data_IF_164679570357
#
_entry.id   IF_164679570357
#
_cell.length_a   1.000
_cell.length_b   1.000
_cell.length_c   1.000
_cell.angle_alpha   90.00
_cell.angle_beta   90.00
_cell.angle_gamma   90.00
#
_symmetry.space_group_name_H-M   'P 1'
#
loop_
_entity.id
_entity.type
_entity.pdbx_description
1 polymer ?
#
# COMPACT_ATOMS: atom_id res chain seq x y z
N UNK A 1 17.49 -9.25 -11.10
CA UNK A 1 18.00 -7.87 -12.27
C UNK A 1 18.74 -7.06 -12.18
N UNK A 2 19.51 -6.47 -12.39
CA UNK A 2 20.47 -5.18 -12.50
C UNK A 2 19.59 -4.12 -12.67
N UNK A 3 20.11 -2.92 -11.90
CA UNK A 3 19.27 -1.55 -12.02
C UNK A 3 19.33 -1.21 -13.16
N UNK A 4 20.33 -1.39 -14.53
CA UNK A 4 20.06 -0.80 -15.96
C UNK A 4 19.35 -1.99 -16.22
N UNK A 5 19.08 -3.14 -16.55
CA UNK A 5 17.87 -4.02 -17.20
C UNK A 5 16.89 -3.47 -16.58
N UNK A 6 16.57 -3.45 -15.24
CA UNK A 6 14.99 -2.95 -14.89
C UNK A 6 14.89 -1.51 -15.76
N UNK A 7 15.31 -0.51 -15.98
CA UNK A 7 15.34 0.83 -16.47
C UNK A 7 15.06 0.60 -17.97
N UNK A 8 15.58 -0.44 -18.83
CA UNK A 8 15.88 -1.02 -20.25
C UNK A 8 14.42 -1.58 -20.64
N UNK A 9 13.41 -2.62 -19.47
CA UNK A 9 12.47 -3.02 -19.53
C UNK A 9 11.45 -1.67 -19.52
N UNK A 10 11.75 -0.89 -18.53
CA UNK A 10 10.82 0.21 -18.15
C UNK A 10 10.87 1.39 -19.53
N UNK A 11 11.79 1.34 -20.31
CA UNK A 11 11.88 2.14 -21.50
C UNK A 11 11.11 1.71 -22.56
N UNK A 12 11.75 0.15 -22.33
CA UNK A 12 10.27 -0.87 -23.52
C UNK A 12 8.94 -0.98 -23.14
N UNK A 13 8.68 -0.63 -22.18
CA UNK A 13 7.08 -0.17 -21.81
C UNK A 13 6.64 0.57 -22.20
N UNK A 14 7.37 1.97 -22.57
CA UNK A 14 7.34 3.21 -21.92
C UNK A 14 6.43 3.20 -24.20
N UNK A 15 7.72 3.14 -24.57
CA UNK A 15 7.72 2.90 -26.41
C UNK A 15 6.91 1.90 -26.29
N UNK A 16 6.12 1.01 -25.51
CA UNK A 16 4.60 0.56 -26.12
C UNK A 16 3.78 0.86 -25.75
N UNK A 17 4.02 1.68 -25.30
CA UNK A 17 2.81 3.16 -24.61
C UNK A 17 2.49 4.17 -25.82
N UNK A 18 3.85 4.08 -26.07
CA UNK A 18 3.98 5.61 -27.02
C UNK A 18 2.95 5.04 -28.57
N UNK A 19 3.33 3.49 -28.81
CA UNK A 19 2.32 2.98 -30.36
C UNK A 19 0.64 2.63 -29.43
N UNK A 20 0.49 2.47 -28.30
CA UNK A 20 -0.99 2.16 -27.87
C UNK A 20 -1.38 3.75 -28.37
N UNK A 21 -1.15 4.80 -27.72
CA UNK A 21 -1.91 6.18 -28.27
C UNK A 21 -2.73 6.30 -29.46
N UNK A 22 -2.19 5.36 -30.41
CA UNK A 22 -3.10 5.39 -31.84
C UNK A 22 -3.93 4.37 -31.58
N UNK A 23 -4.32 3.71 -31.11
CA UNK A 23 -4.98 2.24 -31.02
C UNK A 23 -6.36 2.74 -30.76
N UNK A 24 -6.91 2.65 -31.90
CA UNK A 24 -8.56 2.23 -31.80
C UNK A 24 -9.53 1.75 -30.52
N UNK A 25 -8.88 1.38 -29.72
CA UNK A 25 -9.78 0.92 -28.37
C UNK A 25 -9.05 1.60 -27.05
N UNK A 26 -8.46 2.85 -27.23
CA UNK A 26 -7.84 3.58 -26.05
C UNK A 26 -8.91 4.26 -25.37
N UNK A 27 -9.87 4.90 -26.30
CA UNK A 27 -10.97 5.19 -25.05
C UNK A 27 -12.23 4.71 -25.28
N UNK A 28 -12.02 3.21 -25.60
CA UNK A 28 -12.91 1.92 -25.70
C UNK A 28 -13.54 2.28 -23.77
N UNK A 29 -14.63 2.40 -23.24
CA UNK A 29 -14.86 1.62 -21.57
C UNK A 29 -14.38 0.16 -21.76
N UNK A 30 -13.36 -0.09 -20.57
CA UNK A 30 -12.73 -1.55 -19.60
C UNK A 30 -12.21 -1.76 -20.78
N UNK A 31 -11.62 -1.44 -21.77
CA UNK A 31 -10.85 -1.50 -22.56
C UNK A 31 -9.39 -2.32 -22.21
N UNK A 32 -8.76 -1.90 -20.98
CA UNK A 32 -7.81 -2.43 -20.33
C UNK A 32 -8.09 -3.70 -19.66
N UNK A 33 -9.34 -3.74 -19.19
CA UNK A 33 -9.89 -4.93 -19.22
C UNK A 33 -10.21 -6.27 -19.53
N UNK A 34 -10.83 -5.80 -20.87
CA UNK A 34 -11.33 -6.84 -22.22
C UNK A 34 -10.85 -6.89 -23.02
N UNK A 35 -9.67 -6.15 -23.88
CA UNK A 35 -9.33 -5.38 -24.51
C UNK A 35 -7.95 -5.80 -25.12
N UNK A 36 -7.23 -5.15 -23.90
CA UNK A 36 -6.10 -5.12 -23.92
C UNK A 36 -4.98 -6.55 -23.50
N UNK A 37 -5.78 -7.12 -22.58
CA UNK A 37 -5.14 -8.28 -22.69
C UNK A 37 -4.74 -9.57 -24.07
N UNK A 38 -5.69 -9.54 -24.78
CA UNK A 38 -6.16 -9.91 -26.25
C UNK A 38 -5.61 -8.72 -27.39
N UNK A 39 -5.17 -7.69 -26.99
CA UNK A 39 -3.78 -6.77 -27.58
C UNK A 39 -2.62 -6.94 -28.18
N UNK A 40 -1.97 -7.16 -28.85
CA UNK A 40 -0.69 -7.50 -29.11
C UNK A 40 0.74 -6.77 -27.89
N UNK A 41 0.23 -5.31 -28.43
CA UNK A 41 0.65 -4.72 -27.47
C UNK A 41 0.71 -4.93 -26.12
N UNK A 42 -1.10 -5.24 -25.58
CA UNK A 42 -0.95 -5.24 -24.13
C UNK A 42 -0.55 -6.36 -23.48
N UNK A 43 -0.38 -7.52 -24.40
CA UNK A 43 0.08 -8.25 -24.26
C UNK A 43 1.91 -8.38 -23.68
N UNK A 44 2.46 -7.96 -24.47
CA UNK A 44 3.40 -7.40 -24.60
C UNK A 44 4.46 -6.44 -23.02
N UNK A 45 3.85 -5.60 -22.81
CA UNK A 45 3.41 -4.92 -21.56
C UNK A 45 2.88 -5.82 -20.51
N UNK A 46 2.02 -6.53 -20.78
CA UNK A 46 1.92 -7.53 -19.38
C UNK A 46 3.26 -8.33 -18.94
N UNK A 47 3.85 -8.80 -20.22
CA UNK A 47 5.03 -9.55 -19.97
C UNK A 47 6.00 -8.73 -19.46
N UNK A 48 6.80 -7.66 -19.80
CA UNK A 48 7.51 -6.87 -19.62
C UNK A 48 7.14 -6.95 -17.95
N UNK A 49 5.62 -6.33 -17.46
CA UNK A 49 5.31 -6.34 -16.02
C UNK A 49 5.98 -7.47 -15.20
N UNK A 50 5.51 -8.71 -15.33
CA UNK A 50 6.05 -10.09 -15.17
C UNK A 50 7.52 -10.31 -15.00
N UNK A 51 8.61 -9.56 -15.90
CA UNK A 51 9.76 -9.80 -15.65
C UNK A 51 10.36 -8.42 -14.89
N UNK A 52 9.56 -7.25 -13.98
CA UNK A 52 9.68 -6.38 -13.31
C UNK A 52 9.66 -7.33 -11.71
N UNK A 53 8.79 -8.32 -11.86
CA UNK A 53 7.67 -9.02 -10.59
C UNK A 53 8.88 -9.17 -9.38
N UNK A 54 10.26 -9.34 -10.16
CA UNK A 54 11.20 -10.71 -9.36
C UNK A 54 11.82 -9.63 -8.26
N UNK A 55 11.86 -8.32 -8.19
CA UNK A 55 12.30 -7.38 -6.77
C UNK A 55 11.19 -6.04 -6.64
N UNK A 56 10.19 -6.25 -6.61
CA UNK A 56 9.09 -6.04 -5.97
C UNK A 56 9.66 -5.54 -4.13
N UNK A 57 10.87 -4.87 -3.55
CA UNK A 57 10.34 -4.12 -2.50
C UNK A 57 9.14 -3.49 -2.47
N UNK A 58 7.55 -4.50 -2.59
CA UNK A 58 6.68 -4.12 -2.98
C UNK A 58 6.24 -2.99 -1.90
N UNK A 59 5.20 -1.92 -2.46
CA UNK A 59 4.61 -1.46 -1.53
C UNK A 59 3.41 -2.57 -1.48
N UNK A 60 4.56 -3.79 -0.87
CA UNK A 60 3.04 -4.54 0.17
C UNK A 60 2.78 -3.99 0.92
N UNK A 61 1.51 -3.24 0.80
CA UNK A 61 0.42 -2.74 1.77
C UNK A 61 0.94 -3.66 3.33
N UNK A 62 1.98 -3.33 4.39
CA UNK A 62 2.38 -3.90 5.01
C UNK A 62 1.39 -4.46 5.67
N UNK A 63 1.35 -6.51 5.56
CA UNK A 63 0.57 -7.03 6.35
C UNK A 63 0.22 -6.95 7.44
N UNK A 64 -0.86 -5.77 7.30
CA UNK A 64 -1.57 -5.43 8.34
C UNK A 64 -1.38 -5.72 9.71
N UNK A 65 0.12 -4.90 10.54
CA UNK A 65 0.82 -5.47 11.36
C UNK A 65 -0.54 -5.56 12.87
N UNK A 66 -0.82 -6.96 13.51
CA UNK A 66 -1.92 -6.50 13.88
C UNK A 66 -1.79 -6.37 15.21
N UNK A 67 -2.31 -6.01 15.88
CA UNK A 67 -2.14 -4.81 17.82
C UNK A 67 -2.12 -6.28 18.39
N UNK A 68 -1.31 -6.36 19.23
CA UNK A 68 -0.48 -7.31 20.22
C UNK A 68 -1.64 -6.47 21.36
N UNK A 69 -1.71 -7.66 22.54
CA UNK A 69 -2.33 -7.02 23.61
C UNK A 69 -1.64 -5.74 24.82
N UNK A 70 -0.13 -6.40 24.45
CA UNK A 70 1.01 -5.36 25.05
C UNK A 70 0.89 -4.05 24.50
N UNK A 71 0.70 -4.10 23.58
CA UNK A 71 0.35 -2.83 22.47
C UNK A 71 -0.71 -2.32 23.17
N UNK A 72 -1.60 -2.36 23.20
CA UNK A 72 -3.32 -2.32 23.37
C UNK A 72 -3.18 -1.59 24.74
N UNK A 73 -2.53 -2.64 26.23
CA UNK A 73 -2.31 -1.88 27.32
C UNK A 73 -1.82 -1.06 27.64
N UNK A 74 -0.42 -0.55 26.71
CA UNK A 74 0.83 0.47 26.51
C UNK A 74 -0.39 1.63 26.30
N UNK A 75 -0.93 1.23 24.88
CA UNK A 75 -2.22 2.76 24.42
C UNK A 75 -2.96 3.18 25.69
N UNK A 76 -3.66 2.27 26.21
CA UNK A 76 -4.83 2.39 27.20
C UNK A 76 -4.10 3.00 28.23
N UNK A 77 -2.87 2.69 28.74
CA UNK A 77 -2.20 3.29 29.94
C UNK A 77 -2.03 4.60 29.74
N UNK A 78 -1.12 5.08 28.65
CA UNK A 78 -0.03 5.91 28.51
C UNK A 78 -1.06 7.32 27.41
N UNK A 79 -1.85 6.81 26.54
CA UNK A 79 -2.43 7.78 25.71
C UNK A 79 -3.63 8.59 26.70
N UNK A 80 -3.17 10.14 26.15
CA UNK A 80 -3.61 11.34 26.91
C UNK A 80 -2.63 11.68 28.41
N UNK A 81 -1.40 11.32 28.90
CA UNK A 81 -0.39 11.07 29.22
C UNK A 81 0.69 11.43 28.80
N UNK A 82 0.92 10.83 27.68
CA UNK A 82 2.18 10.91 26.51
C UNK A 82 1.78 11.33 25.32
N UNK A 83 2.54 12.09 24.92
CA UNK A 83 2.46 12.84 23.45
C UNK A 83 1.88 11.52 22.15
N UNK A 84 1.21 11.30 21.67
CA UNK A 84 0.94 10.52 20.48
C UNK A 84 2.05 9.99 19.54
N UNK A 85 2.81 11.25 19.34
CA UNK A 85 4.22 10.88 18.25
C UNK A 85 5.16 9.97 19.26
N UNK A 86 5.19 10.51 20.36
CA UNK A 86 6.00 9.49 21.18
C UNK A 86 5.97 8.11 21.25
N UNK A 87 4.34 7.90 21.49
CA UNK A 87 3.91 6.68 21.60
C UNK A 87 4.22 5.99 19.51
N UNK A 88 3.97 6.45 19.05
CA UNK A 88 3.82 6.15 17.54
C UNK A 88 5.50 5.75 17.53
N UNK A 89 6.36 6.83 17.85
CA UNK A 89 8.16 6.26 17.91
C UNK A 89 8.32 4.59 18.65
N UNK A 90 7.80 4.69 19.34
CA UNK A 90 7.98 3.98 21.20
C UNK A 90 7.20 2.20 20.25
N UNK A 91 6.39 2.54 19.87
CA UNK A 91 5.38 1.14 19.19
C UNK A 91 6.15 0.58 17.41
N UNK A 92 6.93 1.96 17.40
CA UNK A 92 7.59 1.98 15.65
C UNK A 92 5.78 1.91 14.76
N UNK A 93 4.74 3.03 14.96
CA UNK A 93 3.95 2.53 14.08
C UNK A 93 3.48 4.03 13.49
N UNK A 94 2.81 4.46 12.71
CA UNK A 94 2.09 5.74 12.58
C UNK A 94 1.41 6.42 13.22
N UNK A 95 1.38 7.87 14.01
CA UNK A 95 0.64 8.72 14.70
C UNK A 95 -0.96 8.10 13.97
N UNK A 96 -1.27 8.20 13.03
CA UNK A 96 -2.41 7.65 12.06
C UNK A 96 -2.94 6.41 12.45
N UNK A 97 -2.08 5.21 12.30
CA UNK A 97 -2.45 3.96 13.01
C UNK A 97 -2.57 4.15 14.60
N UNK A 98 -2.37 4.84 15.65
CA UNK A 98 -2.17 4.92 17.19
C UNK A 98 -3.96 5.37 17.31
N UNK A 99 -4.52 6.37 16.28
CA UNK A 99 -5.26 7.38 16.43
C UNK A 99 -6.80 6.38 15.94
N UNK A 100 -6.69 5.61 15.18
CA UNK A 100 -7.80 4.54 14.35
C UNK A 100 -7.65 3.58 15.46
N UNK A 101 -6.76 2.87 16.04
CA UNK A 101 -6.51 1.84 17.44
C UNK A 101 -7.50 2.11 18.55
N UNK A 102 -7.11 3.32 18.76
CA UNK A 102 -7.88 4.24 20.00
C UNK A 102 -9.07 4.23 19.91
N UNK A 103 -9.68 4.52 18.41
CA UNK A 103 -11.01 4.37 18.30
C UNK A 103 -11.88 3.12 18.38
N UNK A 104 -11.06 2.39 17.99
CA UNK A 104 -11.43 0.64 18.01
C UNK A 104 -11.70 0.33 19.16
N UNK A 105 -10.62 0.52 20.68
CA UNK A 105 -10.95 0.06 21.83
C UNK A 105 -11.49 1.24 23.02
N UNK A 106 -12.51 2.44 22.14
CA UNK A 106 -13.42 2.85 22.56
C UNK A 106 -14.38 2.41 22.50
N UNK A 107 -14.56 2.24 21.21
CA UNK A 107 -16.08 1.36 20.49
C UNK A 107 -16.38 -0.03 21.41
N UNK A 108 -15.01 -0.47 21.73
CA UNK A 108 -14.78 -2.35 21.89
C UNK A 108 -15.21 -2.38 23.98
N UNK A 109 -15.05 -1.27 24.18
CA UNK A 109 -15.41 -0.66 25.83
C UNK A 109 -14.08 -1.18 26.85
N UNK A 110 -12.81 -1.39 25.87
CA UNK A 110 -11.68 -2.00 27.11
C UNK A 110 -11.05 -0.20 27.09
N UNK A 111 -11.36 0.73 27.44
CA UNK A 111 -11.31 2.03 27.11
C UNK A 111 -12.02 2.57 28.81
N UNK A 112 -12.75 2.05 29.21
CA UNK A 112 -13.48 1.87 30.35
C UNK A 112 -13.14 2.56 32.10
N UNK A 113 -11.71 2.61 31.96
CA UNK A 113 -11.04 2.94 32.93
C UNK A 113 -10.21 4.16 32.77
N UNK A 114 -10.32 5.29 31.73
CA UNK A 114 -9.67 6.45 31.54
C UNK A 114 -10.81 7.39 32.08
N UNK A 115 -10.19 7.61 32.93
CA UNK A 115 -11.16 8.89 33.88
C UNK A 115 -10.69 10.21 32.95
N UNK A 116 -11.72 10.63 32.05
CA UNK A 116 -11.55 11.92 30.95
C UNK A 116 -11.69 13.07 32.79
N UNK A 117 -10.47 13.79 33.07
CA UNK A 117 -10.48 15.13 33.76
C UNK A 117 -11.02 15.71 32.95
#
# INVERSE_FOLDING_TARGET
MTKEEKKMLRLKAARLLDNCEGCKHRYTPNASVHICPSCPIGQQIQQIGKQLEQDDVGYAGEERRSWTKEEDFYLINHYGIVDTERIAKQLNRTTEAIKRRIYVLRKQGDMSCLKTS
#
